data_IF_960954039000
#
_entry.id   IF_960954039000
#
_cell.length_a   1.000
_cell.length_b   1.000
_cell.length_c   1.000
_cell.angle_alpha   90.00
_cell.angle_beta   90.00
_cell.angle_gamma   90.00
#
_symmetry.space_group_name_H-M   'P 1'
#
loop_
_entity.id
_entity.type
_entity.pdbx_description
1 polymer ?
#
# COMPACT_ATOMS: atom_id res chain seq x y z
N UNK A 1 52.65 9.55 27.95
CA UNK A 1 51.25 9.65 28.43
C UNK A 1 50.40 9.86 27.38
N UNK A 2 49.07 8.40 26.70
CA UNK A 2 48.11 8.40 26.22
C UNK A 2 46.83 8.81 26.73
N UNK A 3 45.82 9.17 26.20
CA UNK A 3 44.59 9.26 26.01
C UNK A 3 44.13 10.76 26.48
N UNK A 4 42.84 10.92 25.37
CA UNK A 4 41.85 9.67 25.13
C UNK A 4 41.52 10.54 23.30
N UNK A 5 41.07 9.73 22.73
CA UNK A 5 40.20 9.55 21.67
C UNK A 5 39.27 10.53 21.66
N UNK A 6 39.16 11.59 20.34
CA UNK A 6 38.29 11.97 20.04
C UNK A 6 37.10 11.55 18.77
N UNK A 7 36.66 9.93 19.17
CA UNK A 7 36.25 9.34 17.98
C UNK A 7 34.93 9.97 17.54
N UNK A 8 34.22 10.83 17.18
CA UNK A 8 32.74 11.49 16.83
C UNK A 8 33.19 10.87 15.32
N UNK A 9 33.02 9.86 14.49
CA UNK A 9 33.24 9.95 13.13
C UNK A 9 31.52 10.29 12.70
N UNK A 10 31.79 11.31 11.87
CA UNK A 10 30.77 11.95 10.87
C UNK A 10 30.56 11.35 9.40
N UNK A 11 30.01 10.01 9.76
CA UNK A 11 29.73 8.71 8.91
C UNK A 11 28.31 8.54 9.34
N UNK A 12 27.67 8.84 10.51
CA UNK A 12 26.75 7.43 10.62
C UNK A 12 25.44 7.63 10.43
N UNK A 13 25.11 9.29 10.06
CA UNK A 13 23.74 9.78 9.40
C UNK A 13 23.36 9.43 8.80
N UNK A 14 24.03 9.28 7.46
CA UNK A 14 24.11 9.51 6.13
C UNK A 14 23.67 7.90 5.28
N UNK A 15 23.20 7.28 6.12
CA UNK A 15 23.70 5.75 5.35
C UNK A 15 22.39 5.31 5.49
N UNK A 16 21.28 6.18 6.35
CA UNK A 16 19.41 5.26 5.98
C UNK A 16 18.85 6.14 4.83
N UNK A 17 18.97 7.16 4.36
CA UNK A 17 18.82 8.02 3.38
C UNK A 17 19.44 7.39 1.98
N UNK A 18 20.50 7.42 2.26
CA UNK A 18 20.92 6.94 0.45
C UNK A 18 20.51 5.66 -0.08
N UNK A 19 20.27 4.29 0.68
CA UNK A 19 20.19 3.56 0.13
C UNK A 19 18.76 3.04 -0.59
N UNK A 20 17.68 4.24 -0.44
CA UNK A 20 16.59 4.06 -0.76
C UNK A 20 16.18 4.23 -1.72
N UNK A 21 17.42 4.36 -3.30
CA UNK A 21 17.14 4.39 -5.33
C UNK A 21 18.14 3.65 -5.61
N UNK A 22 18.00 1.97 -5.95
CA UNK A 22 18.96 1.36 -5.72
C UNK A 22 17.21 0.84 -6.80
N UNK A 23 17.95 -0.02 -8.22
CA UNK A 23 17.07 -0.48 -9.26
C UNK A 23 15.90 -0.63 -8.84
N UNK A 24 16.14 -1.94 -8.13
CA UNK A 24 14.93 -2.46 -7.35
C UNK A 24 13.41 -1.91 -6.92
N UNK A 25 14.23 -0.78 -5.84
CA UNK A 25 13.15 0.43 -5.37
C UNK A 25 12.30 1.18 -6.81
N UNK A 26 13.23 1.92 -7.63
CA UNK A 26 12.74 1.99 -8.52
C UNK A 26 12.02 1.51 -9.70
N UNK A 27 11.99 0.47 -10.07
CA UNK A 27 11.32 -0.57 -11.14
C UNK A 27 9.53 -0.98 -9.99
N UNK A 28 10.08 -1.28 -8.42
CA UNK A 28 8.59 -0.95 -7.48
C UNK A 28 7.72 -0.35 -7.62
N UNK A 29 8.07 1.10 -7.17
CA UNK A 29 7.56 2.13 -7.49
C UNK A 29 7.00 2.73 -8.92
N UNK A 30 8.14 2.17 -9.74
CA UNK A 30 7.19 2.43 -11.36
C UNK A 30 5.95 1.53 -11.47
N UNK A 31 6.46 0.27 -10.96
CA UNK A 31 5.61 -0.59 -10.98
C UNK A 31 4.00 -0.46 -10.30
N UNK A 32 4.09 -0.04 -9.04
CA UNK A 32 3.35 0.60 -7.94
C UNK A 32 2.20 1.89 -8.67
N UNK A 33 3.34 2.47 -9.78
CA UNK A 33 2.09 3.71 -10.11
C UNK A 33 1.13 2.96 -11.36
N UNK A 34 1.70 1.86 -11.92
CA UNK A 34 0.68 1.00 -13.27
C UNK A 34 -0.16 0.32 -11.98
N UNK A 35 0.06 -0.01 -11.51
CA UNK A 35 -0.89 -0.72 -9.93
C UNK A 35 -2.26 0.71 -9.89
N UNK A 36 -1.67 1.66 -9.51
CA UNK A 36 -2.37 2.35 -9.34
C UNK A 36 -3.58 3.60 -9.90
N UNK A 37 -2.95 2.87 -11.32
CA UNK A 37 -3.54 4.39 -12.35
C UNK A 37 -4.41 2.85 -12.74
N UNK A 38 -4.69 1.56 -13.10
CA UNK A 38 -5.46 0.39 -13.13
C UNK A 38 -6.64 0.53 -12.18
N UNK A 39 -6.59 0.74 -10.64
CA UNK A 39 -6.86 0.62 -9.54
C UNK A 39 -8.12 2.37 -10.25
N UNK A 40 -7.28 2.90 -10.44
CA UNK A 40 -8.08 4.30 -10.29
C UNK A 40 -9.22 4.47 -11.89
N UNK A 41 -8.76 3.88 -12.78
CA UNK A 41 -9.81 3.14 -13.93
C UNK A 41 -10.63 2.32 -13.58
N UNK A 42 -10.22 1.46 -13.09
CA UNK A 42 -11.49 0.10 -12.24
C UNK A 42 -12.37 1.00 -11.61
N UNK A 43 -12.05 2.10 -10.10
CA UNK A 43 -13.07 2.94 -10.23
C UNK A 43 -13.37 3.74 -10.66
N UNK A 44 -13.06 4.85 -11.07
CA UNK A 44 -14.00 5.34 -12.55
C UNK A 44 -14.82 4.52 -13.25
N UNK A 45 -14.60 2.89 -13.56
CA UNK A 45 -15.43 2.17 -14.20
C UNK A 45 -16.90 2.01 -13.38
N UNK A 46 -16.36 1.47 -11.74
CA UNK A 46 -16.85 1.16 -11.11
C UNK A 46 -18.37 2.17 -10.62
N UNK A 47 -17.67 3.55 -10.93
CA UNK A 47 -18.48 4.59 -10.25
C UNK A 47 -19.77 5.02 -11.67
N UNK A 48 -19.98 4.65 -12.33
CA UNK A 48 -20.78 4.38 -13.85
C UNK A 48 -21.05 3.12 -13.70
N UNK A 49 -21.01 1.73 -12.67
CA UNK A 49 -21.72 0.67 -12.70
C UNK A 49 -23.11 0.49 -12.17
N UNK A 50 -23.90 0.52 -12.84
CA UNK A 50 -25.33 0.32 -12.36
C UNK A 50 -25.66 -1.49 -12.43
N UNK A 51 -26.10 -1.96 -11.00
CA UNK A 51 -25.65 -2.94 -10.38
C UNK A 51 -27.71 -3.51 -10.57
N UNK A 52 -27.91 -4.45 -10.73
CA UNK A 52 -29.70 -5.23 -10.05
C UNK A 52 -29.90 -4.41 -8.86
N UNK A 53 -29.51 -3.27 -8.13
CA UNK A 53 -29.91 -3.27 -7.13
C UNK A 53 -30.05 -1.23 -7.22
N UNK A 54 -29.15 -1.17 -8.24
CA UNK A 54 -29.17 -0.17 -9.20
C UNK A 54 -27.74 0.89 -8.81
N UNK A 55 -27.80 2.25 -8.96
CA UNK A 55 -26.72 2.88 -9.02
C UNK A 55 -26.69 3.41 -7.62
N UNK A 56 -24.96 4.00 -7.21
CA UNK A 56 -24.70 4.34 -6.21
C UNK A 56 -25.28 5.81 -6.20
N UNK A 57 -25.49 6.48 -4.54
CA UNK A 57 -26.04 7.28 -3.93
C UNK A 57 -25.32 8.08 -3.72
N UNK A 58 -23.55 8.13 -3.38
CA UNK A 58 -22.61 8.63 -3.71
C UNK A 58 -21.49 8.42 -4.51
N UNK A 59 -21.61 8.45 -5.41
CA UNK A 59 -20.24 8.18 -6.78
C UNK A 59 -19.04 8.68 -6.56
N UNK A 60 -19.34 10.21 -6.26
CA UNK A 60 -17.72 10.89 -5.56
C UNK A 60 -17.14 10.46 -4.88
N UNK A 61 -17.56 9.88 -3.31
CA UNK A 61 -16.75 8.88 -2.39
C UNK A 61 -15.91 8.24 -2.90
N UNK A 62 -16.36 7.21 -4.34
CA UNK A 62 -15.64 6.07 -4.37
C UNK A 62 -14.33 5.96 -4.00
N UNK A 63 -13.76 6.86 -4.35
CA UNK A 63 -12.47 6.60 -4.66
C UNK A 63 -11.85 7.14 -3.25
N UNK A 64 -12.26 7.92 -2.92
CA UNK A 64 -12.22 8.37 -1.36
C UNK A 64 -12.14 7.28 -0.36
N UNK A 65 -13.09 6.10 -0.37
CA UNK A 65 -13.62 5.23 0.27
C UNK A 65 -12.67 3.79 -0.04
N UNK A 66 -12.62 3.65 -1.33
CA UNK A 66 -11.72 2.34 -1.72
C UNK A 66 -10.08 2.43 -1.13
N UNK A 67 -9.78 3.82 -1.45
CA UNK A 67 -8.20 4.00 -1.18
C UNK A 67 -8.06 4.74 0.24
N UNK A 68 -8.96 4.53 1.20
CA UNK A 68 -9.15 4.84 2.97
C UNK A 68 -8.99 3.72 3.20
N UNK A 69 -9.74 2.47 2.59
CA UNK A 69 -10.00 0.56 2.58
C UNK A 69 -8.67 0.43 3.16
N UNK A 70 -8.27 0.31 1.53
CA UNK A 70 -6.69 0.07 1.10
C UNK A 70 -5.87 0.68 2.20
N UNK A 71 -5.63 1.99 2.53
CA UNK A 71 -4.40 2.41 3.76
C UNK A 71 -5.42 1.93 5.26
N UNK A 72 -6.10 2.10 4.80
CA UNK A 72 -5.91 1.48 6.76
C UNK A 72 -5.54 0.38 6.95
N UNK A 73 -6.05 -0.74 6.06
CA UNK A 73 -5.46 -2.23 6.83
C UNK A 73 -3.63 -2.02 6.50
N UNK A 74 -3.02 -1.28 5.91
CA UNK A 74 -1.55 -1.12 6.42
C UNK A 74 -1.12 -0.32 7.39
N UNK A 75 -1.80 0.31 8.25
CA UNK A 75 -1.87 1.07 9.19
C UNK A 75 -1.16 2.76 8.65
N UNK A 76 -1.41 2.96 7.31
CA UNK A 76 -1.29 4.14 6.89
C UNK A 76 -2.09 5.32 7.27
N UNK A 77 -2.34 5.90 8.56
CA UNK A 77 -3.24 6.54 8.95
C UNK A 77 -3.67 7.91 7.94
N UNK A 78 -4.66 8.31 8.28
CA UNK A 78 -5.37 9.47 7.77
C UNK A 78 -4.85 10.74 7.36
N UNK A 79 -3.75 11.00 8.40
CA UNK A 79 -2.72 12.27 8.47
C UNK A 79 -1.42 12.26 7.41
N UNK A 80 -1.18 11.14 7.31
CA UNK A 80 -0.32 10.29 6.15
C UNK A 80 -0.58 10.30 4.98
N UNK A 81 -2.09 10.19 4.81
CA UNK A 81 -2.72 9.51 3.52
C UNK A 81 -3.00 10.82 2.77
N UNK A 82 -3.32 12.07 3.37
CA UNK A 82 -3.20 12.87 2.87
C UNK A 82 -1.92 13.70 1.50
N UNK A 83 -0.46 13.31 2.06
CA UNK A 83 0.61 13.99 1.32
C UNK A 83 1.12 12.88 0.80
N UNK A 84 0.38 12.07 0.38
CA UNK A 84 1.06 10.56 0.28
C UNK A 84 1.83 10.34 -1.01
N UNK A 85 1.91 11.28 -2.37
CA UNK A 85 2.70 11.18 -3.26
C UNK A 85 3.97 11.51 -2.76
N UNK A 86 4.30 12.61 -1.43
CA UNK A 86 5.58 12.70 -0.76
C UNK A 86 5.86 12.20 0.21
N UNK A 87 5.33 10.99 0.77
CA UNK A 87 4.92 9.77 1.63
C UNK A 87 5.36 8.55 1.21
N UNK A 88 5.54 8.31 -0.37
CA UNK A 88 5.56 7.00 -0.87
C UNK A 88 7.56 7.01 -0.88
N UNK A 89 7.81 7.80 -1.17
CA UNK A 89 9.65 8.43 -1.09
C UNK A 89 10.27 8.29 -0.14
N UNK A 90 9.48 7.83 1.22
CA UNK A 90 9.87 7.34 2.60
C UNK A 90 9.43 5.65 3.31
N UNK A 91 8.47 5.02 1.81
CA UNK A 91 8.48 4.10 2.47
C UNK A 91 9.61 2.80 1.96
N UNK A 92 9.29 1.93 2.77
CA UNK A 92 10.08 0.48 2.49
C UNK A 92 10.18 0.24 1.47
N UNK A 93 10.55 -0.91 0.59
CA UNK A 93 10.30 -1.26 -0.72
C UNK A 93 9.27 -2.52 -0.18
N UNK A 94 9.23 -2.91 0.56
CA UNK A 94 8.21 -4.33 1.23
C UNK A 94 7.12 -3.92 1.43
N UNK A 95 6.65 -2.32 1.70
CA UNK A 95 5.69 -1.86 2.31
C UNK A 95 5.21 -1.26 0.66
N UNK A 96 6.14 -0.80 -0.28
CA UNK A 96 5.84 -0.50 -1.62
C UNK A 96 5.22 -1.56 -2.33
N UNK A 97 5.75 -2.44 -2.07
CA UNK A 97 5.88 -3.79 -3.08
C UNK A 97 4.04 -4.09 -2.60
N UNK A 98 3.88 -4.39 -1.51
CA UNK A 98 2.58 -4.52 -0.87
C UNK A 98 1.14 -3.68 -1.44
N UNK A 99 1.51 -2.48 -1.00
CA UNK A 99 0.53 -1.51 -1.86
C UNK A 99 0.43 -2.00 -3.16
N UNK A 100 1.14 -2.56 -3.92
CA UNK A 100 1.19 -2.27 -5.74
C UNK A 100 0.62 -3.63 -5.75
N UNK A 101 0.97 -4.56 -4.98
CA UNK A 101 -0.16 -5.73 -5.11
C UNK A 101 -1.66 -5.67 -4.74
N UNK A 102 -1.43 -5.03 -3.37
CA UNK A 102 -2.89 -4.89 -3.20
C UNK A 102 -3.87 -3.72 -4.38
N UNK A 103 -3.37 -2.80 -5.15
CA UNK A 103 -3.61 -1.74 -5.21
C UNK A 103 -4.42 -2.80 -7.34
N UNK A 104 -3.22 -3.20 -7.17
CA UNK A 104 -3.27 -3.95 -8.87
C UNK A 104 -4.26 -5.38 -8.66
N UNK A 105 -4.48 -5.88 -7.41
CA UNK A 105 -5.31 -7.04 -7.22
C UNK A 105 -7.22 -6.86 -6.80
N UNK A 106 -6.64 -5.60 -6.18
CA UNK A 106 -8.04 -4.50 -5.87
C UNK A 106 -8.99 -3.84 -7.37
N UNK A 107 -7.97 -3.73 -8.09
CA UNK A 107 -8.40 -3.18 -9.51
C UNK A 107 -8.89 -4.36 -9.98
N UNK A 108 -8.62 -5.90 -10.40
CA UNK A 108 -8.98 -7.05 -10.66
C UNK A 108 -10.08 -7.69 -10.72
N UNK A 109 -10.43 -7.27 -8.73
CA UNK A 109 -11.35 -7.82 -8.21
C UNK A 109 -12.24 -6.79 -8.47
N UNK A 110 -12.36 -5.70 -8.81
CA UNK A 110 -13.41 -4.53 -9.15
C UNK A 110 -14.22 -4.79 -10.16
N UNK A 111 -13.12 -5.11 -11.41
CA UNK A 111 -13.09 -5.47 -13.17
C UNK A 111 -13.54 -6.92 -12.97
N UNK A 112 -13.64 -7.85 -12.55
CA UNK A 112 -13.94 -9.21 -12.03
C UNK A 112 -15.62 -9.22 -11.65
N UNK A 113 -15.34 -8.46 -10.79
CA UNK A 113 -17.12 -7.96 -10.27
C UNK A 113 -17.96 -7.51 -11.08
N UNK A 114 -17.70 -6.41 -11.79
CA UNK A 114 -18.45 -5.96 -12.61
C UNK A 114 -18.62 -6.91 -13.97
N UNK A 115 -18.25 -7.43 -14.54
CA UNK A 115 -17.52 -8.33 -15.35
C UNK A 115 -19.00 -9.55 -15.44
N UNK A 116 -19.12 -9.91 -13.63
CA UNK A 116 -19.70 -11.25 -13.27
C UNK A 116 -21.33 -10.48 -12.86
N UNK A 117 -21.82 -9.10 -12.80
CA UNK A 117 -22.24 -8.45 -12.86
C UNK A 117 -22.74 -8.52 -11.00
N UNK A 118 -21.81 -8.45 -10.33
CA UNK A 118 -22.15 -8.67 -8.91
C UNK A 118 -22.40 -7.74 -8.57
N UNK A 119 -23.24 -7.46 -7.42
CA UNK A 119 -23.76 -6.16 -7.03
C UNK A 119 -22.24 -5.23 -6.25
N UNK A 120 -22.73 -4.14 -6.20
CA UNK A 120 -21.82 -3.07 -5.35
C UNK A 120 -21.34 -3.42 -4.42
N UNK A 121 -22.17 -3.89 -3.30
CA UNK A 121 -21.81 -4.41 -1.86
C UNK A 121 -21.09 -5.11 -1.68
N UNK A 122 -21.10 -6.44 -2.91
CA UNK A 122 -20.50 -7.75 -2.50
C UNK A 122 -19.35 -7.07 -3.29
N UNK A 123 -18.72 -6.77 -4.46
CA UNK A 123 -17.50 -5.98 -4.92
C UNK A 123 -17.02 -5.13 -4.27
N UNK A 124 -17.43 -4.25 -2.81
CA UNK A 124 -16.81 -3.18 -1.70
C UNK A 124 -16.35 -4.62 -0.67
N UNK A 125 -17.15 -5.40 -0.28
CA UNK A 125 -17.05 -6.69 0.42
C UNK A 125 -15.79 -7.47 0.00
N UNK A 126 -15.63 -7.76 -1.01
CA UNK A 126 -14.17 -8.23 -1.69
C UNK A 126 -12.96 -7.56 -1.68
N UNK A 127 -13.25 -6.98 -2.18
CA UNK A 127 -11.98 -5.57 -2.00
C UNK A 127 -11.78 -5.77 -0.48
N UNK A 128 -12.36 -5.10 0.17
CA UNK A 128 -12.07 -5.02 2.09
C UNK A 128 -11.49 -6.40 2.59
N UNK A 129 -11.89 -7.85 2.08
CA UNK A 129 -11.58 -8.54 2.69
C UNK A 129 -9.78 -8.86 2.45
N UNK A 130 -9.90 -8.70 0.64
CA UNK A 130 -8.57 -8.55 0.36
C UNK A 130 -7.74 -7.81 0.92
N UNK A 131 -7.82 -6.88 0.98
CA UNK A 131 -6.78 -5.54 1.66
C UNK A 131 -6.50 -6.14 2.70
N UNK A 132 -7.30 -6.73 3.86
CA UNK A 132 -7.42 -7.11 5.59
C UNK A 132 -6.50 -8.35 5.14
N UNK A 133 -6.59 -9.25 4.01
CA UNK A 133 -5.89 -10.64 4.09
C UNK A 133 -4.41 -10.81 3.93
N UNK A 134 -3.91 -9.23 3.24
CA UNK A 134 -3.31 -9.21 2.55
C UNK A 134 -1.95 -8.61 3.67
N UNK A 135 -3.07 -7.42 4.29
CA UNK A 135 -2.45 -6.63 5.46
C UNK A 135 -2.55 -7.18 6.74
N UNK A 136 -2.89 -8.75 6.95
CA UNK A 136 -2.66 -9.51 8.02
C UNK A 136 -1.29 -10.13 7.67
N UNK A 137 -0.69 -10.79 6.48
CA UNK A 137 -0.27 -11.18 5.83
C UNK A 137 1.21 -10.89 5.54
N UNK A 138 1.65 -9.10 5.83
CA UNK A 138 2.29 -8.49 5.89
C UNK A 138 2.73 -8.14 7.24
N UNK A 139 1.63 -8.07 8.31
CA UNK A 139 2.14 -8.21 9.61
C UNK A 139 2.65 -9.23 10.07
N UNK A 140 2.29 -10.39 9.86
CA UNK A 140 2.98 -11.30 10.65
C UNK A 140 4.33 -11.98 9.80
N UNK A 141 4.58 -11.12 8.41
CA UNK A 141 6.25 -11.29 8.25
C UNK A 141 6.75 -10.24 9.05
N UNK A 142 6.31 -9.03 9.08
CA UNK A 142 7.14 -8.30 10.48
C UNK A 142 7.21 -8.24 11.53
N UNK A 143 6.18 -9.53 12.12
CA UNK A 143 6.33 -9.93 13.93
C UNK A 143 7.73 -11.10 13.56
N UNK A 144 7.54 -11.84 12.44
CA UNK A 144 8.84 -12.99 12.50
C UNK A 144 10.06 -12.75 12.31
N UNK A 145 10.28 -11.65 10.91
CA UNK A 145 11.70 -10.61 11.41
C UNK A 145 12.23 -10.02 12.70
N UNK A 146 11.15 -9.66 13.06
CA UNK A 146 11.48 -8.89 14.85
C UNK A 146 11.73 -10.51 15.86
N UNK A 147 11.34 -11.51 15.50
CA UNK A 147 11.36 -12.58 16.48
C UNK A 147 12.82 -13.29 15.92
N UNK A 148 13.23 -13.41 14.54
CA UNK A 148 14.43 -14.12 14.11
C UNK A 148 15.86 -13.03 14.94
N UNK A 149 15.72 -11.93 14.88
CA UNK A 149 16.42 -11.05 15.15
C UNK A 149 17.08 -10.83 16.91
N UNK A 150 16.10 -11.60 17.49
CA UNK A 150 16.09 -11.93 19.01
C UNK A 150 16.74 -12.66 19.67
N UNK A 151 17.37 -14.03 18.79
CA UNK A 151 18.23 -15.05 19.13
C UNK A 151 19.55 -14.97 18.62
N UNK A 152 20.53 -14.40 19.82
CA UNK A 152 21.67 -14.30 20.61
C UNK A 152 21.77 -13.74 21.65
N UNK A 153 21.68 -14.68 22.66
CA UNK A 153 22.24 -14.52 23.95
C UNK A 153 23.24 -15.37 23.96
#
# INVERSE_FOLDING_TARGET
MNAHTDNTLPGLRASTALAQHNNYWLAIRQAGKEARLSLTDAIAAFVKYEDAEGGSTAPERAFSNFTRTIKAQLGLSNKQADDMESSRDRLDVIVLDALRLIEGSCAEIIWEGMEKQRSRREIKDAVKAFAKDVAGSISGVRKRSYFEGKKVQ
#
